data_IF_643469142586
#
_entry.id   IF_643469142586
#
_cell.length_a   1.000
_cell.length_b   1.000
_cell.length_c   1.000
_cell.angle_alpha   90.00
_cell.angle_beta   90.00
_cell.angle_gamma   90.00
#
_symmetry.space_group_name_H-M   'P 1'
#
loop_
_entity.id
_entity.type
_entity.pdbx_description
1 polymer ?
#
# COMPACT_ATOMS: atom_id res chain seq x y z
N UNK A 1 6.98 57.29 -61.75
CA UNK A 1 5.36 57.27 -61.68
C UNK A 1 5.49 57.14 -59.82
N UNK A 2 4.87 58.15 -59.50
CA UNK A 2 5.09 58.54 -57.96
C UNK A 2 4.07 57.45 -57.11
N UNK A 3 4.47 57.14 -56.20
CA UNK A 3 3.38 56.45 -54.92
C UNK A 3 2.45 57.06 -54.63
N UNK A 4 0.77 56.76 -54.65
CA UNK A 4 0.31 57.25 -53.96
C UNK A 4 0.26 57.04 -52.02
N UNK A 5 0.21 58.26 -51.68
CA UNK A 5 -0.03 58.50 -49.89
C UNK A 5 -1.22 58.16 -49.33
N UNK A 6 -0.99 57.48 -48.12
CA UNK A 6 -1.92 56.93 -47.73
C UNK A 6 -2.80 58.08 -47.12
N UNK A 7 -3.96 57.90 -46.57
CA UNK A 7 -4.60 58.86 -45.90
C UNK A 7 -4.59 58.66 -44.60
N UNK A 8 -3.68 59.11 -43.80
CA UNK A 8 -3.56 59.19 -42.37
C UNK A 8 -4.84 59.56 -41.31
N UNK A 9 -5.17 59.17 -40.90
CA UNK A 9 -6.57 59.98 -40.25
C UNK A 9 -7.06 59.19 -39.52
N UNK A 10 -6.76 57.92 -39.26
CA UNK A 10 -7.40 57.13 -38.20
C UNK A 10 -6.27 56.27 -36.78
N UNK A 11 -6.92 56.87 -36.17
CA UNK A 11 -6.07 55.78 -34.42
C UNK A 11 -5.70 54.85 -35.07
N UNK A 12 -4.49 53.80 -34.69
CA UNK A 12 -4.22 52.88 -34.86
C UNK A 12 -5.02 52.07 -33.22
N UNK A 13 -6.29 51.23 -33.80
CA UNK A 13 -6.84 50.49 -33.26
C UNK A 13 -6.07 49.84 -32.08
N UNK A 14 -6.13 49.71 -30.23
CA UNK A 14 -5.26 48.98 -29.94
C UNK A 14 -5.37 47.42 -30.40
N UNK A 15 -3.90 46.76 -30.48
CA UNK A 15 -4.36 45.55 -30.64
C UNK A 15 -5.18 44.53 -30.04
N UNK A 16 -5.34 44.93 -28.65
CA UNK A 16 -6.16 43.65 -28.09
C UNK A 16 -7.54 44.25 -28.33
N UNK A 17 -8.36 45.38 -29.04
CA UNK A 17 -9.27 46.03 -29.67
C UNK A 17 -9.70 45.05 -30.63
N UNK A 18 -8.70 44.88 -31.56
CA UNK A 18 -8.51 43.84 -33.12
C UNK A 18 -8.27 42.91 -32.67
N UNK A 19 -7.55 41.74 -31.54
CA UNK A 19 -8.24 40.41 -31.28
C UNK A 19 -9.75 40.34 -30.73
N UNK A 20 -10.24 41.37 -30.12
CA UNK A 20 -11.38 41.11 -29.23
C UNK A 20 -12.48 40.98 -30.29
N UNK A 21 -11.84 41.73 -31.59
CA UNK A 21 -12.99 41.48 -32.90
C UNK A 21 -12.67 40.37 -33.88
N UNK A 22 -11.51 39.81 -33.68
CA UNK A 22 -11.18 38.50 -34.27
C UNK A 22 -11.54 37.07 -33.30
N UNK A 23 -11.47 36.97 -32.39
CA UNK A 23 -12.07 36.22 -30.90
C UNK A 23 -13.46 36.45 -30.58
N UNK A 24 -14.65 36.04 -30.71
CA UNK A 24 -15.62 36.04 -30.38
C UNK A 24 -15.64 35.88 -28.92
N UNK A 25 -16.30 37.18 -28.20
CA UNK A 25 -16.06 37.55 -26.62
C UNK A 25 -16.67 36.19 -25.79
N UNK A 26 -17.73 35.60 -26.23
CA UNK A 26 -17.80 34.08 -25.59
C UNK A 26 -16.85 33.38 -26.06
N UNK A 27 -15.86 33.07 -25.43
CA UNK A 27 -14.65 32.11 -25.76
C UNK A 27 -15.04 30.71 -25.61
N UNK A 28 -16.52 30.00 -25.10
CA UNK A 28 -16.59 29.08 -25.13
C UNK A 28 -17.10 27.62 -25.94
N UNK A 29 -16.87 28.37 -27.48
CA UNK A 29 -16.65 27.12 -28.76
C UNK A 29 -15.85 27.80 -29.55
N UNK A 30 -14.52 28.74 -29.50
CA UNK A 30 -13.93 29.06 -30.31
C UNK A 30 -12.86 28.06 -30.71
N UNK A 31 -13.42 27.57 -32.09
CA UNK A 31 -12.24 26.64 -32.49
C UNK A 31 -10.78 26.86 -32.82
N UNK A 32 -10.15 28.22 -32.93
CA UNK A 32 -8.98 28.52 -33.28
C UNK A 32 -8.60 28.52 -31.85
N UNK A 33 -8.77 28.76 -30.83
CA UNK A 33 -8.34 28.35 -29.44
C UNK A 33 -8.08 27.12 -29.12
N UNK A 34 -9.28 26.24 -29.32
CA UNK A 34 -9.04 24.21 -29.64
C UNK A 34 -8.52 23.46 -30.39
N UNK A 35 -7.84 25.00 -31.63
CA UNK A 35 -6.84 24.29 -32.41
C UNK A 35 -5.60 24.66 -32.11
N UNK A 36 -5.31 25.98 -31.38
CA UNK A 36 -3.82 25.91 -30.58
C UNK A 36 -3.82 25.04 -29.45
N UNK A 37 -4.97 24.24 -28.87
CA UNK A 37 -4.56 23.39 -27.80
C UNK A 37 -5.00 24.64 -26.16
N UNK A 38 -5.66 25.85 -26.22
CA UNK A 38 -5.51 26.77 -25.53
C UNK A 38 -6.70 26.87 -25.05
N UNK A 39 -7.67 25.76 -25.46
CA UNK A 39 -9.46 25.33 -24.67
C UNK A 39 -9.02 24.82 -23.68
N UNK A 40 -8.84 25.28 -22.27
CA UNK A 40 -9.42 25.14 -21.31
C UNK A 40 -10.77 23.87 -20.95
N UNK A 41 -10.12 22.69 -20.92
CA UNK A 41 -11.10 21.72 -20.33
C UNK A 41 -11.56 22.18 -18.98
N UNK A 42 -13.29 21.60 -19.47
CA UNK A 42 -14.68 22.44 -18.89
C UNK A 42 -14.47 22.05 -17.67
N UNK A 43 -14.31 23.31 -16.23
CA UNK A 43 -14.38 22.63 -14.98
C UNK A 43 -14.96 21.98 -14.43
N UNK A 44 -16.29 21.39 -14.92
CA UNK A 44 -17.19 20.13 -14.84
C UNK A 44 -16.74 18.53 -14.39
N UNK A 45 -15.72 18.66 -15.35
CA UNK A 45 -15.06 17.10 -15.62
C UNK A 45 -13.66 16.93 -14.08
N UNK A 46 -13.21 18.23 -13.88
CA UNK A 46 -12.36 18.29 -13.12
C UNK A 46 -12.59 17.72 -11.53
N UNK A 47 -14.27 18.50 -11.12
CA UNK A 47 -14.79 18.28 -10.31
C UNK A 47 -15.39 16.91 -10.01
N UNK A 48 -16.00 16.14 -11.33
CA UNK A 48 -16.54 14.62 -11.22
C UNK A 48 -14.83 13.77 -10.68
N UNK A 49 -13.47 14.28 -11.52
CA UNK A 49 -12.81 13.14 -10.91
C UNK A 49 -12.35 13.62 -9.37
N UNK A 50 -12.29 14.83 -9.39
CA UNK A 50 -11.71 14.83 -7.68
C UNK A 50 -12.69 14.42 -6.43
N UNK A 51 -13.86 14.27 -6.68
CA UNK A 51 -14.88 13.57 -6.06
C UNK A 51 -14.65 12.10 -6.23
N UNK A 52 -14.42 11.00 -7.86
CA UNK A 52 -13.83 10.08 -7.65
C UNK A 52 -12.41 9.62 -6.51
N UNK A 53 -11.49 11.05 -6.76
CA UNK A 53 -10.48 10.38 -6.29
C UNK A 53 -10.29 10.40 -4.51
N UNK A 54 -11.41 11.70 -4.28
CA UNK A 54 -11.55 11.67 -2.69
C UNK A 54 -12.16 10.11 -2.33
N UNK A 55 -13.10 9.74 -3.20
CA UNK A 55 -13.69 7.78 -3.22
C UNK A 55 -13.33 7.38 -2.59
N UNK A 56 -11.88 7.12 -3.34
CA UNK A 56 -10.89 5.82 -3.66
C UNK A 56 -9.97 5.98 -2.44
N UNK A 57 -9.61 7.37 -2.13
CA UNK A 57 -8.93 7.86 -0.82
C UNK A 57 -9.11 7.27 0.19
N UNK A 58 -10.65 8.04 0.24
CA UNK A 58 -11.25 7.17 1.73
C UNK A 58 -11.42 5.93 1.93
N UNK A 59 -12.00 5.24 0.33
CA UNK A 59 -11.86 3.62 0.59
C UNK A 59 -10.29 2.75 1.15
N UNK A 60 -9.05 3.58 0.43
CA UNK A 60 -7.95 2.86 1.26
C UNK A 60 -7.69 3.28 2.26
N UNK A 61 -8.11 4.63 2.79
CA UNK A 61 -7.69 4.92 3.95
C UNK A 61 -8.21 3.25 4.72
N UNK A 62 -9.77 3.04 4.71
CA UNK A 62 -10.37 2.27 5.56
C UNK A 62 -10.00 0.86 5.28
N UNK A 63 -9.59 0.31 3.89
CA UNK A 63 -9.29 -0.96 3.34
C UNK A 63 -8.16 -1.20 5.08
N UNK A 64 -6.80 -0.28 4.52
CA UNK A 64 -5.76 -0.03 5.25
C UNK A 64 -6.28 0.07 6.57
N UNK A 65 -7.15 0.67 6.86
CA UNK A 65 -7.27 0.24 8.63
C UNK A 65 -7.75 -0.54 9.45
N UNK A 66 -7.98 -1.46 8.51
CA UNK A 66 -8.78 -3.35 8.63
C UNK A 66 -7.70 -4.07 8.11
N UNK A 67 -6.59 -3.99 7.33
CA UNK A 67 -5.69 -4.77 7.36
C UNK A 67 -4.33 -4.51 8.63
N UNK A 68 -4.27 -3.48 8.73
CA UNK A 68 -3.52 -2.87 10.11
C UNK A 68 -3.95 -3.78 11.62
N UNK A 69 -5.57 -3.75 11.93
CA UNK A 69 -6.56 -4.26 12.91
C UNK A 69 -5.93 -5.57 12.79
N UNK A 70 -5.90 -6.49 11.00
CA UNK A 70 -5.42 -7.65 11.16
C UNK A 70 -4.00 -8.12 11.95
N UNK A 71 -3.08 -7.96 11.70
CA UNK A 71 -2.32 -7.71 11.46
C UNK A 71 -1.68 -7.64 12.53
N UNK A 72 -2.14 -6.77 13.51
CA UNK A 72 -1.82 -6.40 15.20
C UNK A 72 -2.83 -7.93 15.75
N UNK A 73 -3.58 -8.03 15.27
CA UNK A 73 -4.02 -9.49 15.74
C UNK A 73 -3.56 -10.81 15.25
N UNK A 74 -2.87 -10.48 14.18
CA UNK A 74 -2.26 -11.62 13.61
C UNK A 74 -0.72 -11.81 14.43
N UNK A 75 0.08 -10.95 14.78
CA UNK A 75 1.01 -10.59 15.49
C UNK A 75 1.29 -10.97 17.03
N UNK A 76 -0.60 -10.90 17.55
CA UNK A 76 -0.71 -11.32 19.04
C UNK A 76 -0.70 -12.82 19.09
N UNK A 77 -1.33 -13.81 17.87
CA UNK A 77 -1.59 -14.83 17.88
C UNK A 77 -0.30 -15.88 17.87
N UNK A 78 0.75 -14.92 16.77
CA UNK A 78 2.34 -15.67 16.58
C UNK A 78 2.68 -15.98 17.95
N UNK A 79 2.83 -14.97 18.91
CA UNK A 79 3.38 -14.71 20.29
C UNK A 79 2.81 -15.59 20.90
N UNK A 80 1.57 -16.02 20.61
CA UNK A 80 1.13 -17.12 21.73
C UNK A 80 1.47 -18.54 21.19
N UNK A 81 1.28 -18.40 19.91
CA UNK A 81 2.09 -19.50 19.31
C UNK A 81 3.28 -20.08 19.43
N UNK A 82 4.49 -19.26 19.39
CA UNK A 82 5.59 -19.08 19.36
C UNK A 82 5.72 -19.45 21.40
N UNK A 83 5.06 -18.80 22.32
CA UNK A 83 5.18 -19.21 23.59
C UNK A 83 4.94 -20.81 23.83
N UNK A 84 3.57 -21.06 23.48
CA UNK A 84 3.07 -22.56 23.19
C UNK A 84 4.13 -23.63 22.45
N UNK A 85 4.80 -23.27 21.45
CA UNK A 85 6.06 -23.88 21.22
C UNK A 85 6.70 -24.01 21.63
N UNK A 86 7.72 -23.22 22.33
CA UNK A 86 9.12 -23.10 23.29
C UNK A 86 8.32 -23.58 24.75
N UNK A 87 7.17 -23.82 25.42
CA UNK A 87 6.99 -24.73 26.43
C UNK A 87 6.64 -26.02 25.98
N UNK A 88 6.34 -26.36 24.78
CA UNK A 88 6.74 -27.84 24.46
C UNK A 88 7.52 -28.57 23.93
N UNK A 89 8.52 -27.56 23.23
CA UNK A 89 9.76 -28.05 23.15
C UNK A 89 10.71 -28.40 24.53
N UNK A 90 10.34 -27.70 25.58
CA UNK A 90 11.57 -27.86 26.63
C UNK A 90 10.69 -29.41 27.49
N UNK A 91 8.92 -29.51 27.49
CA UNK A 91 8.42 -30.67 27.76
C UNK A 91 8.81 -31.62 27.71
N UNK A 92 9.18 -31.63 25.77
CA UNK A 92 9.75 -32.90 24.75
C UNK A 92 11.01 -33.05 25.42
N UNK A 93 12.05 -32.01 26.09
CA UNK A 93 13.43 -32.61 26.33
C UNK A 93 13.14 -33.15 27.48
N UNK A 94 12.55 -32.41 28.91
CA UNK A 94 12.33 -33.13 30.40
C UNK A 94 11.82 -34.79 29.99
N UNK A 95 10.86 -35.09 29.03
CA UNK A 95 10.35 -35.96 28.87
C UNK A 95 11.87 -36.86 28.18
N UNK A 96 12.52 -36.68 26.91
CA UNK A 96 13.40 -37.15 26.96
C UNK A 96 14.81 -37.41 28.12
N UNK A 97 14.65 -36.99 28.87
CA UNK A 97 15.77 -36.70 29.40
C UNK A 97 15.10 -38.38 31.01
N UNK A 98 13.82 -38.17 31.02
CA UNK A 98 13.30 -39.05 32.26
C UNK A 98 13.44 -40.61 31.81
N UNK A 99 12.81 -40.66 29.70
CA UNK A 99 13.26 -41.64 29.31
C UNK A 99 14.71 -42.53 29.46
N UNK A 100 15.54 -41.91 29.44
CA UNK A 100 17.24 -41.78 29.89
C UNK A 100 17.30 -42.46 30.69
N UNK A 101 16.80 -41.48 31.89
CA UNK A 101 17.16 -41.83 33.13
C UNK A 101 16.68 -43.34 33.93
N UNK A 102 15.20 -43.24 32.94
CA UNK A 102 14.64 -44.78 33.38
C UNK A 102 15.25 -45.70 32.59
N UNK A 103 15.69 -45.62 31.45
CA UNK A 103 16.66 -46.82 30.46
C UNK A 103 17.77 -46.96 31.55
N UNK A 104 18.58 -46.14 31.77
CA UNK A 104 19.56 -46.36 33.21
C UNK A 104 19.51 -47.06 34.28
N UNK A 105 18.23 -46.89 35.18
CA UNK A 105 17.89 -47.24 36.07
C UNK A 105 17.89 -49.15 35.63
N UNK A 106 16.99 -49.19 34.69
CA UNK A 106 16.83 -50.81 34.69
C UNK A 106 18.26 -50.97 33.92
N UNK A 107 19.23 -50.89 33.20
CA UNK A 107 20.25 -51.43 33.07
C UNK A 107 21.08 -51.38 34.48
N UNK A 108 20.54 -50.58 35.07
CA UNK A 108 21.69 -50.77 36.31
C UNK A 108 20.87 -52.17 37.41
N UNK A 109 19.43 -52.07 37.57
CA UNK A 109 19.24 -52.82 38.27
C UNK A 109 19.14 -54.71 37.67
N UNK A 110 19.28 -54.60 36.38
CA UNK A 110 19.60 -55.60 35.49
C UNK A 110 20.96 -56.11 35.88
N UNK A 111 21.96 -55.30 35.71
CA UNK A 111 23.19 -55.97 36.35
C UNK A 111 23.21 -56.62 37.67
N UNK A 112 22.43 -55.76 38.79
CA UNK A 112 22.34 -56.19 39.99
C UNK A 112 21.86 -57.62 40.39
N UNK A 113 20.94 -58.21 39.47
CA UNK A 113 19.92 -59.12 39.16
C UNK A 113 20.95 -60.12 38.73
N UNK A 114 21.76 -60.29 37.57
CA UNK A 114 22.42 -60.69 37.12
C UNK A 114 23.93 -61.55 37.85
N UNK A 115 24.35 -60.10 38.54
CA UNK A 115 25.76 -60.39 39.67
C UNK A 115 25.28 -61.25 40.94
N UNK A 116 23.85 -60.76 41.58
CA UNK A 116 23.54 -61.56 42.85
C UNK A 116 22.95 -63.52 42.39
N UNK A 117 22.86 -63.80 41.28
CA UNK A 117 22.48 -64.63 40.87
C UNK A 117 23.46 -65.73 40.50
N UNK A 118 24.72 -65.11 40.21
CA UNK A 118 26.14 -65.79 40.07
C UNK A 118 26.67 -65.94 41.09
N UNK A 119 26.34 -65.36 42.23
CA UNK A 119 26.99 -65.46 43.68
C UNK A 119 26.17 -66.63 44.51
N UNK A 120 25.18 -67.50 43.77
CA UNK A 120 24.21 -68.06 44.75
C UNK A 120 24.36 -69.50 43.83
N UNK A 121 25.68 -69.42 42.48
CA UNK A 121 25.02 -71.23 41.76
C UNK A 121 27.03 -71.67 42.06
#
# INVERSE_FOLDING_TARGET
MRAQAVATGQVPLPSAQVVSKVLPQNSSNNTFLKNAGLSTPSSKSSLAREAVQHRELNAQKQSSAVLHDHLEELKKKTVVAEEVLERTASLFDELKKQEQDSHLMLQKFRHVITSGISCQS
#
